data_IF_836658240885
#
_entry.id   IF_836658240885
#
_cell.length_a   1.000
_cell.length_b   1.000
_cell.length_c   1.000
_cell.angle_alpha   90.00
_cell.angle_beta   90.00
_cell.angle_gamma   90.00
#
_symmetry.space_group_name_H-M   'P 1'
#
loop_
_entity.id
_entity.type
_entity.pdbx_description
1 polymer ?
#
# COMPACT_ATOMS: atom_id res chain seq x y z
N UNK A 1 35.93 -13.90 4.78
CA UNK A 1 35.22 -13.56 6.75
C UNK A 1 33.94 -14.49 6.81
N UNK A 2 34.04 -14.93 7.92
CA UNK A 2 32.74 -16.23 8.27
C UNK A 2 31.91 -15.16 8.32
N UNK A 3 30.78 -15.25 7.65
CA UNK A 3 29.56 -14.77 7.86
C UNK A 3 28.97 -14.31 8.98
N UNK A 4 28.96 -15.22 10.06
CA UNK A 4 29.20 -14.67 11.39
C UNK A 4 29.89 -13.18 12.05
N UNK A 5 31.04 -13.29 11.38
CA UNK A 5 32.00 -11.99 11.61
C UNK A 5 31.10 -10.88 11.24
N UNK A 6 30.32 -10.74 10.07
CA UNK A 6 30.13 -9.72 9.31
C UNK A 6 28.20 -9.25 10.04
N UNK A 7 27.91 -10.36 10.62
CA UNK A 7 26.66 -9.94 11.35
C UNK A 7 27.33 -8.91 12.71
N UNK A 8 27.82 -9.72 13.46
CA UNK A 8 28.84 -8.99 14.82
C UNK A 8 29.16 -7.88 14.88
N UNK A 9 29.72 -7.33 13.77
CA UNK A 9 30.17 -5.85 13.01
C UNK A 9 29.06 -5.20 12.86
N UNK A 10 28.03 -5.69 12.24
CA UNK A 10 26.57 -4.63 12.05
C UNK A 10 25.78 -4.48 13.21
N UNK A 11 25.86 -5.65 13.53
CA UNK A 11 24.79 -5.47 15.07
C UNK A 11 25.89 -4.75 15.91
N UNK A 12 27.09 -4.09 16.16
CA UNK A 12 27.96 -3.29 16.81
C UNK A 12 27.72 -1.82 16.53
N UNK A 13 27.94 -2.09 15.18
CA UNK A 13 27.86 -0.84 14.01
C UNK A 13 26.02 -0.24 14.37
N UNK A 14 25.08 -0.83 14.86
CA UNK A 14 24.09 -0.54 15.24
C UNK A 14 23.61 0.27 16.36
N UNK A 15 24.23 -0.71 17.74
CA UNK A 15 24.47 -0.53 18.72
C UNK A 15 25.45 1.10 19.01
N UNK A 16 26.51 1.19 18.54
CA UNK A 16 26.78 2.11 18.29
C UNK A 16 26.06 3.51 17.65
N UNK A 17 25.54 3.66 16.52
CA UNK A 17 24.21 4.37 15.98
C UNK A 17 23.27 4.80 17.06
N UNK A 18 22.81 3.33 17.57
CA UNK A 18 21.67 3.70 18.62
C UNK A 18 22.05 4.53 19.95
N UNK A 19 23.42 4.13 20.38
CA UNK A 19 24.22 4.89 21.55
C UNK A 19 24.36 6.68 21.58
N UNK A 20 24.66 6.76 20.19
CA UNK A 20 25.22 8.33 19.89
C UNK A 20 23.95 9.62 20.27
N UNK A 21 22.96 8.79 20.61
CA UNK A 21 21.77 10.08 20.63
C UNK A 21 20.95 9.64 21.34
N UNK A 22 19.82 10.79 21.36
CA UNK A 22 18.66 10.30 21.77
C UNK A 22 17.41 10.55 20.73
N UNK A 23 17.31 10.43 19.71
CA UNK A 23 16.60 10.30 18.53
C UNK A 23 15.73 8.91 18.43
N UNK A 24 14.30 9.26 18.42
CA UNK A 24 13.80 7.78 18.30
C UNK A 24 14.15 7.05 16.76
N UNK A 25 14.15 5.62 16.65
CA UNK A 25 14.41 5.65 15.47
C UNK A 25 12.70 4.96 15.15
N UNK A 26 12.72 5.21 13.61
CA UNK A 26 11.43 4.60 12.54
C UNK A 26 11.85 3.42 11.74
N UNK A 27 11.09 2.05 11.60
CA UNK A 27 11.66 1.09 11.19
C UNK A 27 10.50 1.09 10.15
N UNK A 28 10.61 0.92 8.79
CA UNK A 28 10.00 0.77 7.65
C UNK A 28 9.41 -0.71 7.55
N UNK A 29 8.16 -1.47 8.07
CA UNK A 29 8.20 -3.19 8.04
C UNK A 29 7.12 -3.32 7.04
N UNK A 30 7.60 -4.32 5.72
CA UNK A 30 6.28 -4.07 4.83
C UNK A 30 5.93 -5.65 5.25
N UNK A 31 6.44 -6.36 6.08
CA UNK A 31 6.66 -7.96 5.64
C UNK A 31 7.27 -9.03 4.67
N UNK A 32 7.71 -7.97 4.33
CA UNK A 32 9.00 -8.85 2.96
C UNK A 32 10.35 -9.15 3.59
N UNK A 33 11.14 -10.06 2.97
CA UNK A 33 12.04 -10.44 3.38
C UNK A 33 13.02 -9.26 3.86
N UNK A 34 13.09 -8.36 3.03
CA UNK A 34 14.54 -7.09 3.18
C UNK A 34 14.18 -6.24 4.48
N UNK A 35 12.95 -5.97 4.77
CA UNK A 35 11.89 -5.39 6.17
C UNK A 35 12.51 -6.18 7.45
N UNK A 36 12.02 -7.23 6.83
CA UNK A 36 11.78 -8.42 7.80
C UNK A 36 13.65 -8.57 8.41
N UNK A 37 14.87 -8.95 7.44
CA UNK A 37 15.85 -9.13 7.67
C UNK A 37 16.44 -8.13 8.56
N UNK A 38 16.39 -6.76 7.98
CA UNK A 38 16.44 -5.07 8.72
C UNK A 38 15.75 -4.75 9.61
N UNK A 39 14.46 -5.17 10.29
CA UNK A 39 14.30 -5.13 11.55
C UNK A 39 14.54 -6.41 12.71
N UNK A 40 15.02 -7.97 11.99
CA UNK A 40 15.49 -8.71 13.43
C UNK A 40 17.10 -8.44 13.01
N UNK A 41 18.29 -7.48 12.77
CA UNK A 41 19.47 -6.86 13.00
C UNK A 41 19.04 -6.27 13.90
N UNK A 42 18.09 -5.15 13.34
CA UNK A 42 17.95 -4.24 14.57
C UNK A 42 17.70 -4.43 16.27
N UNK A 43 16.74 -5.25 16.34
CA UNK A 43 16.13 -5.97 17.38
C UNK A 43 17.08 -7.08 18.10
N UNK A 44 18.49 -7.92 17.32
CA UNK A 44 19.48 -8.46 18.12
C UNK A 44 20.05 -7.59 18.38
N UNK A 45 20.66 -6.52 17.76
CA UNK A 45 21.59 -5.62 17.83
C UNK A 45 21.27 -5.08 19.32
N UNK A 46 19.59 -4.82 19.87
CA UNK A 46 18.93 -3.97 20.93
C UNK A 46 18.66 -4.52 22.47
N UNK A 47 18.38 -5.90 22.01
CA UNK A 47 18.58 -7.27 22.90
C UNK A 47 19.83 -7.50 23.38
N UNK A 48 21.06 -7.19 22.92
CA UNK A 48 22.33 -7.39 22.94
C UNK A 48 22.58 -5.93 24.13
N UNK A 49 21.80 -5.06 24.48
CA UNK A 49 22.56 -3.90 25.39
C UNK A 49 21.83 -4.16 26.49
N UNK A 50 22.33 -3.89 27.67
CA UNK A 50 21.60 -3.71 28.74
C UNK A 50 20.30 -3.03 28.63
N UNK A 51 19.69 -3.56 29.83
CA UNK A 51 18.38 -2.49 29.66
C UNK A 51 18.60 -1.23 30.25
N UNK A 52 18.98 -0.50 30.77
CA UNK A 52 19.86 0.68 31.32
C UNK A 52 20.42 1.78 29.90
N UNK A 53 20.50 0.58 29.24
CA UNK A 53 21.38 1.47 27.70
C UNK A 53 20.07 1.39 26.40
N UNK A 54 18.92 1.14 26.58
CA UNK A 54 17.51 1.09 25.68
C UNK A 54 16.83 2.25 26.25
N UNK A 55 17.42 3.58 26.11
CA UNK A 55 16.92 4.83 26.30
C UNK A 55 15.82 5.63 25.55
N UNK A 56 15.76 4.89 24.59
CA UNK A 56 14.76 5.67 23.32
C UNK A 56 13.92 4.66 22.91
N UNK A 57 12.89 5.06 22.54
CA UNK A 57 11.44 4.69 21.42
C UNK A 57 11.92 4.30 20.40
N UNK A 58 12.01 2.95 19.65
CA UNK A 58 11.56 2.31 18.38
C UNK A 58 10.98 1.74 17.86
N UNK A 59 9.80 2.49 16.91
CA UNK A 59 8.94 2.61 15.98
C UNK A 59 8.99 1.32 14.86
N UNK A 60 7.95 0.73 14.89
CA UNK A 60 7.87 -0.33 13.86
C UNK A 60 6.60 0.11 12.60
N UNK A 61 7.44 0.84 11.87
CA UNK A 61 5.42 0.92 11.07
C UNK A 61 5.52 0.19 9.88
N UNK A 62 4.03 -0.55 9.79
CA UNK A 62 3.86 -0.92 8.89
C UNK A 62 2.24 -0.43 8.10
N UNK A 63 2.22 -0.11 6.59
CA UNK A 63 1.75 0.78 6.15
C UNK A 63 0.64 -0.55 5.86
N UNK A 64 -0.69 -0.78 5.96
CA UNK A 64 -2.11 -0.77 5.39
C UNK A 64 -2.57 -0.35 4.56
N UNK A 65 -2.90 -0.41 3.01
CA UNK A 65 -3.34 -0.13 1.93
C UNK A 65 -4.48 0.17 1.70
N UNK A 66 -5.80 -0.68 2.87
CA UNK A 66 -6.45 -1.42 3.19
C UNK A 66 -7.25 -2.14 1.49
N UNK A 67 -6.19 -2.05 0.70
CA UNK A 67 -6.34 -3.04 -0.21
C UNK A 67 -5.15 -3.96 -0.98
N UNK A 68 -4.46 -4.45 0.25
CA UNK A 68 -3.73 -5.70 0.51
C UNK A 68 -3.97 -6.97 0.15
N UNK A 69 -3.41 -8.02 -0.21
CA UNK A 69 -4.29 -9.22 -0.45
C UNK A 69 -4.68 -9.99 0.93
N UNK A 70 -5.67 -10.28 1.65
CA UNK A 70 -5.83 -10.67 2.61
C UNK A 70 -4.74 -11.31 3.55
N UNK A 71 -4.50 -12.57 2.92
CA UNK A 71 -3.27 -13.06 3.53
C UNK A 71 -2.15 -12.96 3.97
N UNK A 72 -2.28 -11.63 3.31
CA UNK A 72 -1.05 -10.47 3.91
C UNK A 72 -1.56 -9.55 4.98
N UNK A 73 -2.38 -9.00 4.66
CA UNK A 73 -3.47 -7.88 5.62
C UNK A 73 -2.88 -9.07 7.53
N UNK A 74 -3.71 -10.97 7.30
CA UNK A 74 -3.59 -11.26 8.30
C UNK A 74 -2.23 -11.48 8.94
N UNK A 75 -0.68 -11.97 8.31
CA UNK A 75 0.05 -11.75 8.40
C UNK A 75 1.08 -10.87 8.78
N UNK A 76 0.42 -10.01 8.52
CA UNK A 76 1.35 -8.08 8.74
C UNK A 76 0.37 -8.51 10.51
N UNK A 77 -0.71 -8.21 10.58
CA UNK A 77 -1.51 -8.22 11.65
C UNK A 77 -0.82 -8.75 12.80
N UNK A 78 -0.38 -10.16 12.07
CA UNK A 78 -0.17 -10.95 13.32
C UNK A 78 1.37 -10.54 13.65
N UNK A 79 1.88 -10.42 12.86
CA UNK A 79 3.54 -9.99 12.63
C UNK A 79 3.30 -8.56 14.09
N UNK A 80 2.72 -7.59 13.86
CA UNK A 80 2.74 -6.80 14.78
C UNK A 80 2.50 -6.89 15.93
N UNK A 81 1.29 -7.60 16.20
CA UNK A 81 1.03 -8.04 17.47
C UNK A 81 2.63 -9.23 18.04
N UNK A 82 2.68 -10.29 17.63
CA UNK A 82 4.12 -10.70 18.25
C UNK A 82 5.16 -9.95 18.38
N UNK A 83 5.48 -8.92 17.63
CA UNK A 83 6.33 -7.71 17.96
C UNK A 83 5.81 -6.88 19.14
N UNK A 84 4.84 -6.36 19.56
CA UNK A 84 5.04 -5.74 20.70
C UNK A 84 4.38 -7.06 21.44
N UNK A 85 4.06 -7.95 21.61
CA UNK A 85 4.56 -8.96 22.89
C UNK A 85 5.95 -9.61 23.38
N UNK A 86 6.62 -9.72 21.95
CA UNK A 86 8.00 -10.23 22.26
C UNK A 86 8.98 -8.95 23.00
N UNK A 87 8.46 -7.77 22.46
CA UNK A 87 8.80 -6.44 22.86
C UNK A 87 8.54 -6.12 24.50
N UNK A 88 7.34 -6.34 24.91
CA UNK A 88 7.29 -6.46 26.40
C UNK A 88 7.92 -7.74 27.22
N UNK A 89 7.96 -8.87 26.67
CA UNK A 89 8.30 -9.75 27.08
C UNK A 89 9.99 -9.25 27.49
N UNK A 90 10.54 -9.05 26.66
CA UNK A 90 12.18 -8.69 26.19
C UNK A 90 12.73 -7.48 26.87
N UNK A 91 11.65 -6.62 27.40
CA UNK A 91 11.62 -5.29 27.53
C UNK A 91 12.69 -4.84 26.83
N UNK A 92 12.17 -4.59 25.56
CA UNK A 92 12.68 -3.70 24.42
C UNK A 92 11.85 -2.80 24.32
N UNK A 93 12.40 -1.98 23.70
CA UNK A 93 11.81 -0.32 23.27
C UNK A 93 10.68 -0.17 21.98
N UNK A 94 10.76 -1.57 21.42
CA UNK A 94 10.35 -1.36 20.41
C UNK A 94 8.53 -1.19 20.35
N UNK A 95 7.95 -0.19 19.57
CA UNK A 95 6.42 0.21 19.33
C UNK A 95 5.99 -0.38 18.22
N UNK A 96 5.35 -1.29 17.63
CA UNK A 96 5.16 -2.05 16.39
C UNK A 96 3.56 -1.49 16.25
N UNK A 97 3.03 -0.56 14.98
CA UNK A 97 2.11 -0.22 14.82
C UNK A 97 1.94 0.15 12.79
N UNK A 98 0.53 -0.51 12.82
CA UNK A 98 0.02 0.05 11.89
C UNK A 98 -0.21 0.96 11.19
N UNK A 99 -0.38 1.23 10.22
CA UNK A 99 -0.76 2.95 9.40
C UNK A 99 -1.87 2.77 8.36
N UNK A 100 -2.65 3.97 8.57
CA UNK A 100 -3.50 3.84 7.24
C UNK A 100 -3.68 4.81 6.44
N UNK A 101 -3.73 4.68 5.31
CA UNK A 101 -4.89 5.86 4.70
C UNK A 101 -5.70 7.20 4.98
N UNK A 102 -6.27 8.16 5.24
CA UNK A 102 -6.81 8.89 6.01
C UNK A 102 -8.43 8.35 4.80
N UNK A 103 -9.62 8.93 5.05
CA UNK A 103 -10.35 8.62 4.05
C UNK A 103 -10.51 9.02 2.63
N UNK A 104 -10.04 10.25 2.55
CA UNK A 104 -9.91 11.17 1.46
C UNK A 104 -8.65 10.27 0.51
N UNK A 105 -7.67 9.95 0.95
CA UNK A 105 -6.55 8.71 0.01
C UNK A 105 -6.66 7.37 -0.05
N UNK A 106 -7.83 6.81 0.37
CA UNK A 106 -8.47 5.58 0.29
C UNK A 106 -8.42 5.11 -1.35
N UNK A 107 -8.18 3.92 -1.61
CA UNK A 107 -8.49 3.38 -3.14
C UNK A 107 -9.70 3.84 -3.64
N UNK A 108 -11.23 3.56 -2.73
CA UNK A 108 -11.92 2.75 -3.47
C UNK A 108 -12.81 4.95 -3.11
N UNK A 109 -12.18 6.04 -2.57
CA UNK A 109 -12.50 6.93 -2.34
C UNK A 109 -12.30 7.69 -4.14
N UNK A 110 -10.87 7.45 -3.90
CA UNK A 110 -10.26 8.27 -5.53
C UNK A 110 -10.34 7.52 -6.63
N UNK A 111 -10.89 5.96 -7.04
CA UNK A 111 -11.60 5.58 -7.55
C UNK A 111 -12.61 5.85 -8.31
N UNK A 112 -13.81 5.36 -7.50
CA UNK A 112 -14.99 4.90 -7.64
C UNK A 112 -15.63 6.82 -7.24
N UNK A 113 -15.29 7.31 -5.99
CA UNK A 113 -15.36 8.28 -5.92
C UNK A 113 -15.44 9.71 -7.03
N UNK A 114 -13.59 9.68 -6.92
CA UNK A 114 -13.01 10.98 -8.18
C UNK A 114 -13.20 10.41 -9.60
N UNK A 115 -13.62 9.22 -9.89
CA UNK A 115 -13.35 8.72 -10.98
C UNK A 115 -11.80 8.35 -11.34
N UNK A 116 -10.86 8.72 -10.63
CA UNK A 116 -9.09 8.28 -11.19
C UNK A 116 -9.29 6.89 -11.63
N UNK A 117 -8.21 6.93 -12.92
CA UNK A 117 -8.18 5.75 -13.66
C UNK A 117 -7.40 4.58 -12.55
N UNK A 118 -7.70 3.69 -12.95
CA UNK A 118 -6.67 2.17 -12.51
C UNK A 118 -5.80 2.36 -12.68
N UNK A 119 -4.71 2.61 -11.49
CA UNK A 119 -3.42 2.94 -11.79
C UNK A 119 -2.41 1.86 -12.79
N UNK A 120 -1.49 2.96 -13.44
CA UNK A 120 -0.46 2.34 -14.45
C UNK A 120 0.71 2.81 -14.29
N UNK A 121 1.77 1.86 -14.84
CA UNK A 121 3.35 2.67 -15.23
C UNK A 121 3.61 4.00 -14.84
N UNK A 122 2.38 4.92 -15.77
CA UNK A 122 2.83 6.29 -15.44
C UNK A 122 1.99 6.95 -15.06
N UNK A 123 1.10 6.43 -14.18
CA UNK A 123 0.14 7.58 -13.30
C UNK A 123 -0.32 6.46 -12.05
N UNK A 124 0.38 6.23 -11.08
CA UNK A 124 0.97 5.40 -10.19
C UNK A 124 0.40 6.60 -8.53
N UNK A 125 -1.10 6.94 -8.82
CA UNK A 125 -1.48 7.78 -7.56
C UNK A 125 -1.83 7.14 -6.86
N UNK A 126 -1.23 5.47 -6.27
CA UNK A 126 -2.24 5.05 -5.14
C UNK A 126 -0.70 5.11 -4.48
N UNK A 127 0.51 4.91 -4.72
CA UNK A 127 1.76 4.90 -4.02
C UNK A 127 2.18 5.71 -2.99
N UNK A 128 1.99 7.05 -3.94
CA UNK A 128 1.97 8.12 -2.54
C UNK A 128 0.86 8.34 -1.91
N UNK A 129 -0.60 8.33 -1.94
CA UNK A 129 -1.64 8.07 -1.12
C UNK A 129 -1.69 6.96 -0.16
N UNK A 130 -0.98 6.04 -0.57
CA UNK A 130 -1.92 4.61 0.31
C UNK A 130 -0.54 4.30 1.12
N UNK A 131 0.24 4.24 0.67
CA UNK A 131 2.03 3.97 1.64
C UNK A 131 2.84 4.97 1.42
N UNK A 132 2.92 6.63 0.78
CA UNK A 132 4.20 7.38 1.25
C UNK A 132 3.32 8.46 2.20
N UNK A 133 2.24 9.01 2.13
CA UNK A 133 1.52 9.80 2.48
C UNK A 133 1.09 9.49 4.65
N UNK A 134 0.85 7.89 4.40
CA UNK A 134 0.52 7.57 6.08
C UNK A 134 2.06 7.85 7.03
N UNK A 135 2.75 7.02 6.24
CA UNK A 135 4.38 7.01 6.87
C UNK A 135 5.22 8.43 7.09
N UNK A 136 5.04 9.45 6.26
CA UNK A 136 5.18 10.35 6.06
C UNK A 136 4.53 11.46 7.66
N UNK A 137 3.25 11.27 7.48
CA UNK A 137 2.46 11.74 8.38
C UNK A 137 3.07 11.37 9.68
N UNK A 138 3.27 10.00 9.78
CA UNK A 138 3.77 9.26 11.40
C UNK A 138 5.24 10.15 11.31
N UNK A 139 5.82 9.97 10.54
CA UNK A 139 7.35 10.49 10.29
C UNK A 139 7.31 11.95 10.97
N UNK A 140 6.35 12.55 10.35
CA UNK A 140 6.82 14.73 10.69
C UNK A 140 6.19 15.00 11.94
N UNK A 141 5.41 13.39 12.57
CA UNK A 141 4.41 13.99 14.27
C UNK A 141 5.61 13.64 14.86
N UNK A 142 6.29 12.59 14.70
CA UNK A 142 7.85 12.25 15.63
C UNK A 142 8.78 13.45 15.39
N UNK A 143 8.66 14.03 13.90
CA UNK A 143 10.20 15.06 14.04
C UNK A 143 9.24 16.39 14.72
N UNK A 144 8.40 16.61 14.93
CA UNK A 144 7.76 17.51 15.44
C UNK A 144 7.65 17.67 16.90
N UNK A 145 7.56 15.88 17.83
CA UNK A 145 7.91 15.73 18.94
C UNK A 145 9.05 15.84 19.19
N UNK A 146 10.34 15.41 18.78
CA UNK A 146 11.32 14.83 19.06
C UNK A 146 12.84 16.28 18.56
N UNK A 147 11.81 16.65 17.64
CA UNK A 147 13.37 17.26 16.59
C UNK A 147 13.67 16.84 15.66
N UNK A 148 14.03 15.55 15.45
CA UNK A 148 14.78 14.77 14.92
C UNK A 148 14.29 13.41 14.91
N UNK A 149 14.31 12.49 13.71
CA UNK A 149 13.97 10.91 14.06
C UNK A 149 15.64 10.31 13.07
N UNK A 150 15.75 8.48 13.41
CA UNK A 150 16.08 8.02 12.62
C UNK A 150 15.71 7.54 11.62
N UNK A 151 14.98 7.25 10.96
CA UNK A 151 14.45 6.30 9.83
C UNK A 151 15.46 5.15 9.15
N UNK A 152 15.12 3.39 9.75
CA UNK A 152 15.71 2.81 8.93
C UNK A 152 15.08 2.19 8.14
N UNK A 153 15.40 1.93 6.84
CA UNK A 153 15.15 1.33 5.90
C UNK A 153 15.79 -0.36 5.55
N UNK A 154 15.26 -1.02 4.94
CA UNK A 154 15.36 -2.26 4.13
C UNK A 154 15.62 -2.21 2.77
N UNK A 155 16.94 -1.57 2.45
CA UNK A 155 17.08 -0.71 0.78
C UNK A 155 18.59 -0.90 1.17
N UNK A 156 18.70 -2.24 -0.32
CA UNK A 156 19.60 -3.06 -1.17
C UNK A 156 20.14 -1.89 -1.87
N UNK A 157 21.80 -1.65 -2.44
CA UNK A 157 22.31 -1.14 -3.63
C UNK A 157 22.26 -1.86 -4.47
N UNK A 158 21.89 -3.20 -4.36
CA UNK A 158 21.65 -4.24 -6.15
C UNK A 158 20.10 -4.23 -6.26
N UNK A 159 19.47 -3.27 -5.58
CA UNK A 159 17.69 -3.25 -6.11
C UNK A 159 17.95 -2.27 -7.26
N UNK A 160 18.67 -1.38 -7.33
CA UNK A 160 18.85 -0.65 -8.38
C UNK A 160 19.79 0.92 -8.47
N UNK A 161 20.22 0.59 -10.04
CA UNK A 161 21.60 1.02 -10.04
C UNK A 161 20.78 3.31 -9.94
N UNK A 162 19.96 3.28 -10.16
CA UNK A 162 19.68 4.87 -9.85
C UNK A 162 19.48 4.33 -7.95
N UNK A 163 18.96 3.80 -7.37
CA UNK A 163 19.27 4.04 -5.80
C UNK A 163 20.44 3.99 -5.10
N UNK A 164 21.68 3.77 -6.04
CA UNK A 164 22.52 3.61 -5.54
C UNK A 164 23.28 5.06 -5.63
N UNK A 165 23.07 5.55 -6.29
CA UNK A 165 23.48 7.32 -7.16
C UNK A 165 22.84 8.41 -5.85
N UNK A 166 21.65 8.04 -5.37
CA UNK A 166 20.80 8.82 -4.88
C UNK A 166 21.32 8.57 -3.21
N UNK A 167 21.82 7.15 -2.96
CA UNK A 167 22.17 6.88 -1.51
C UNK A 167 23.64 7.76 -1.42
N UNK A 168 24.74 7.63 -2.34
CA UNK A 168 25.37 8.31 -2.23
C UNK A 168 25.76 9.85 -2.56
N UNK A 169 24.72 10.65 -3.18
CA UNK A 169 24.26 11.68 -3.00
C UNK A 169 24.49 12.78 -1.52
N UNK A 170 23.45 11.54 -0.93
CA UNK A 170 23.35 12.40 0.68
C UNK A 170 24.02 12.26 1.98
N UNK A 171 25.22 11.07 1.67
CA UNK A 171 25.95 10.61 2.95
C UNK A 171 27.08 11.84 3.00
N UNK A 172 26.81 11.80 4.39
CA UNK A 172 28.48 13.07 4.61
C UNK A 172 29.20 11.48 4.70
N UNK A 173 30.44 12.06 4.50
CA UNK A 173 31.67 11.50 4.17
C UNK A 173 32.35 10.83 5.56
N UNK A 174 32.15 9.25 5.59
CA UNK A 174 32.57 9.13 7.18
C UNK A 174 31.20 8.70 7.91
N UNK A 175 30.46 9.23 7.36
CA UNK A 175 29.18 9.02 8.62
C UNK A 175 28.00 7.66 7.36
N UNK A 176 27.50 6.99 8.65
CA UNK A 176 26.51 5.93 7.95
C UNK A 176 25.25 6.32 7.96
N UNK A 177 24.55 7.56 8.83
CA UNK A 177 23.56 8.09 8.74
C UNK A 177 23.46 9.27 7.10
N UNK A 178 22.29 9.32 6.28
CA UNK A 178 21.82 10.54 5.21
C UNK A 178 21.11 11.07 5.80
N UNK A 179 20.90 12.51 5.38
CA UNK A 179 19.52 12.83 5.13
C UNK A 179 18.37 12.71 4.24
N UNK A 180 16.89 12.58 4.98
CA UNK A 180 16.13 12.27 4.12
C UNK A 180 15.99 13.79 3.05
N UNK A 181 15.92 13.15 1.83
CA UNK A 181 15.61 14.28 0.32
C UNK A 181 14.35 14.50 0.54
N UNK A 182 13.86 14.17 1.12
CA UNK A 182 12.18 14.73 1.39
C UNK A 182 11.45 15.30 2.50
N UNK A 183 12.14 14.82 3.90
CA UNK A 183 11.59 14.80 4.78
C UNK A 183 12.30 16.09 6.00
N UNK A 184 12.24 16.76 6.13
CA UNK A 184 13.26 17.80 7.30
C UNK A 184 12.86 16.71 8.25
N UNK A 185 13.89 16.73 9.22
CA UNK A 185 14.11 16.08 9.85
C UNK A 185 14.28 14.67 10.62
N UNK A 186 14.47 14.11 9.36
CA UNK A 186 15.11 12.60 9.26
C UNK A 186 15.89 12.21 8.61
N UNK A 187 16.45 11.41 9.65
CA UNK A 187 17.92 10.68 8.94
C UNK A 187 17.81 9.28 8.51
N UNK A 188 18.38 8.55 7.95
CA UNK A 188 18.19 7.69 7.06
C UNK A 188 19.42 6.66 7.22
N UNK A 189 19.03 5.42 8.02
CA UNK A 189 20.22 4.19 8.15
C UNK A 189 19.41 2.90 7.31
N UNK A 190 20.32 2.28 7.11
CA UNK A 190 20.34 1.35 5.93
C UNK A 190 21.15 0.22 6.17
N UNK A 191 20.85 -0.61 7.02
CA UNK A 191 21.41 -1.81 7.90
C UNK A 191 21.76 -2.96 6.85
N UNK A 192 21.27 -3.62 6.18
CA UNK A 192 21.14 -4.31 4.90
C UNK A 192 21.67 -3.55 3.34
N UNK A 193 22.41 -2.09 3.59
CA UNK A 193 23.08 -1.73 2.06
C UNK A 193 23.78 -3.05 0.73
N UNK A 194 24.21 -3.12 2.15
CA UNK A 194 25.66 -4.14 0.79
C UNK A 194 25.15 -5.73 1.26
N UNK A 195 24.20 -5.98 1.22
CA UNK A 195 23.54 -7.48 1.33
C UNK A 195 23.34 -7.61 -0.25
N UNK A 196 23.18 -8.56 -0.37
CA UNK A 196 22.52 -9.57 -1.46
C UNK A 196 21.11 -10.32 -1.44
N UNK A 197 20.93 -10.25 -2.03
CA UNK A 197 19.12 -11.16 -2.49
C UNK A 197 19.25 -12.20 -1.09
N UNK A 198 21.09 -13.62 -1.90
CA UNK A 198 21.00 -14.40 -1.56
C UNK A 198 22.15 -14.41 0.27
N UNK A 199 22.53 -13.22 0.76
CA UNK A 199 22.75 -12.78 2.08
C UNK A 199 21.40 -12.70 2.63
N UNK A 200 20.45 -12.08 2.47
CA UNK A 200 19.08 -12.29 2.84
C UNK A 200 18.32 -13.55 2.89
N UNK A 201 18.07 -14.25 2.29
CA UNK A 201 18.03 -15.62 2.35
C UNK A 201 18.69 -16.56 3.19
N UNK A 202 20.11 -16.42 3.12
CA UNK A 202 20.37 -17.26 4.21
C UNK A 202 20.49 -16.90 5.48
N UNK A 203 20.64 -15.51 5.84
CA UNK A 203 20.53 -15.13 6.93
C UNK A 203 19.01 -15.16 7.63
N UNK A 204 17.80 -15.38 6.72
CA UNK A 204 16.33 -15.02 7.33
C UNK A 204 16.07 -16.89 7.34
N UNK A 205 16.61 -18.00 6.73
CA UNK A 205 16.55 -19.52 7.12
C UNK A 205 17.33 -20.14 8.17
N UNK A 206 18.35 -19.34 8.63
CA UNK A 206 19.96 -19.56 9.77
C UNK A 206 19.11 -19.02 10.85
N UNK A 207 18.84 -17.67 11.13
CA UNK A 207 18.63 -16.99 12.14
C UNK A 207 16.97 -17.12 12.39
N UNK A 208 16.65 -17.07 13.36
CA UNK A 208 15.46 -17.40 14.25
C UNK A 208 14.38 -15.88 14.32
N UNK A 209 13.41 -15.80 13.71
CA UNK A 209 12.71 -14.38 14.24
C UNK A 209 12.92 -13.92 15.68
N UNK A 210 13.27 -12.99 16.30
CA UNK A 210 13.16 -12.39 17.23
C UNK A 210 11.72 -12.74 18.23
N UNK A 211 10.86 -12.28 17.56
CA UNK A 211 9.09 -11.90 17.56
C UNK A 211 8.46 -13.31 17.27
N UNK A 212 9.14 -14.50 17.57
CA UNK A 212 8.60 -16.15 17.15
C UNK A 212 8.07 -16.36 15.83
N UNK A 213 7.85 -15.46 14.66
CA UNK A 213 7.20 -15.45 13.36
C UNK A 213 8.21 -16.31 12.54
N UNK A 214 7.59 -17.44 11.94
CA UNK A 214 8.59 -18.46 11.15
C UNK A 214 8.77 -17.77 9.64
N UNK A 215 10.47 -17.58 9.45
CA UNK A 215 10.64 -16.95 8.56
C UNK A 215 10.83 -18.01 7.42
N UNK A 216 10.81 -19.64 7.86
CA UNK A 216 10.60 -20.21 6.52
C UNK A 216 8.94 -20.03 5.94
N UNK A 217 8.51 -19.67 6.29
CA UNK A 217 6.96 -19.51 5.94
C UNK A 217 6.70 -18.18 4.94
N UNK A 218 7.41 -17.40 5.91
CA UNK A 218 7.91 -15.90 4.49
C UNK A 218 8.84 -16.79 3.35
N UNK A 219 9.77 -17.66 3.32
CA UNK A 219 10.51 -18.28 2.06
C UNK A 219 9.24 -18.95 1.25
N UNK A 220 8.31 -19.77 2.31
CA UNK A 220 7.22 -20.72 1.22
C UNK A 220 6.62 -19.95 0.22
N UNK A 221 6.26 -18.24 1.26
CA UNK A 221 4.84 -17.59 0.69
C UNK A 221 6.27 -16.92 -0.73
N UNK A 222 7.45 -16.44 -0.94
CA UNK A 222 8.25 -16.24 -1.96
C UNK A 222 8.15 -17.19 -2.76
N UNK A 223 8.06 -18.36 -2.78
CA UNK A 223 8.93 -19.54 -3.57
C UNK A 223 6.98 -20.11 -4.22
N UNK A 224 6.54 -19.85 -3.86
CA UNK A 224 4.50 -20.31 -4.18
C UNK A 224 4.67 -19.24 -5.23
N UNK A 225 4.58 -17.69 -4.93
CA UNK A 225 4.37 -16.72 -6.04
C UNK A 225 5.52 -16.65 -7.21
N UNK A 226 6.44 -17.48 -7.36
CA UNK A 226 7.58 -17.58 -8.01
C UNK A 226 7.23 -18.75 -8.94
N UNK A 227 5.81 -19.31 -8.96
CA UNK A 227 5.94 -20.73 -9.66
C UNK A 227 6.59 -21.80 -9.12
N UNK A 228 6.71 -22.28 -7.85
CA UNK A 228 7.44 -23.52 -7.18
C UNK A 228 8.88 -23.74 -7.63
N UNK A 229 9.77 -22.39 -8.75
CA UNK A 229 10.95 -22.57 -8.96
C UNK A 229 11.77 -21.90 -7.90
N UNK A 230 12.40 -22.66 -6.74
CA UNK A 230 13.50 -22.09 -5.71
C UNK A 230 14.08 -23.62 -5.65
N UNK A 231 15.18 -23.57 -6.14
CA UNK A 231 15.95 -24.41 -6.13
C UNK A 231 16.62 -24.02 -4.54
N UNK A 232 16.83 -24.95 -3.69
CA UNK A 232 17.53 -24.66 -2.59
C UNK A 232 18.75 -24.30 -2.89
N UNK A 233 19.46 -23.17 -2.68
CA UNK A 233 20.72 -22.51 -3.37
C UNK A 233 21.72 -23.39 -2.13
N UNK A 234 22.47 -24.61 -3.37
CA UNK A 234 23.62 -25.18 -2.84
C UNK A 234 24.86 -24.70 -3.43
N UNK A 235 24.89 -23.47 -4.10
CA UNK A 235 26.05 -23.00 -5.06
C UNK A 235 25.45 -21.71 -5.96
N UNK A 236 26.63 -21.18 -5.99
CA UNK A 236 26.32 -19.63 -6.35
C UNK A 236 25.76 -19.12 -7.86
N UNK A 237 25.99 -20.15 -8.43
CA UNK A 237 24.89 -20.37 -9.81
C UNK A 237 23.62 -20.95 -10.49
N UNK A 238 22.80 -20.59 -8.85
CA UNK A 238 21.48 -20.65 -8.75
C UNK A 238 20.67 -19.11 -9.14
N UNK A 239 20.19 -19.35 -9.88
CA UNK A 239 19.38 -18.03 -9.69
C UNK A 239 17.93 -17.73 -8.71
N UNK A 240 18.73 -16.83 -7.61
CA UNK A 240 17.62 -16.33 -6.71
C UNK A 240 16.07 -16.38 -6.90
N UNK A 241 15.40 -16.73 -5.93
CA UNK A 241 13.81 -16.14 -5.84
C UNK A 241 14.08 -15.06 -4.96
N UNK A 242 14.00 -13.81 -5.30
CA UNK A 242 13.42 -12.60 -4.93
C UNK A 242 13.12 -11.79 -5.27
N UNK A 243 12.65 -12.06 -6.85
CA UNK A 243 11.69 -10.86 -6.99
C UNK A 243 10.41 -10.69 -7.11
N UNK A 244 9.71 -11.78 -6.83
CA UNK A 244 8.26 -11.59 -6.71
C UNK A 244 7.66 -10.84 -5.43
N UNK A 245 6.67 -9.89 -5.90
CA UNK A 245 6.16 -8.82 -4.56
C UNK A 245 4.69 -9.17 -4.75
N UNK A 246 4.68 -9.35 -3.19
CA UNK A 246 2.94 -9.02 -2.63
C UNK A 246 2.76 -8.01 -3.21
N UNK A 247 1.40 -7.50 -3.35
CA UNK A 247 0.93 -6.17 -3.03
C UNK A 247 -0.69 -6.18 -3.27
N UNK A 248 -0.93 -4.85 -3.66
CA UNK A 248 -2.51 -4.89 -3.64
C UNK A 248 -2.97 -5.55 -4.35
N UNK A 249 -4.04 -6.27 -4.07
CA UNK A 249 -5.24 -7.20 -4.83
C UNK A 249 -5.69 -6.64 -6.11
N UNK A 250 -6.02 -4.96 -6.01
CA UNK A 250 -5.95 -4.31 -7.16
C UNK A 250 -4.92 -3.80 -8.21
N UNK A 251 -4.01 -4.06 -7.86
CA UNK A 251 -3.11 -3.58 -8.64
C UNK A 251 -2.97 -4.07 -10.55
N UNK A 252 -3.23 -2.81 -10.99
CA UNK A 252 -3.30 -3.26 -12.47
C UNK A 252 -1.67 -2.83 -13.49
N UNK A 253 -0.79 -2.62 -12.33
CA UNK A 253 0.28 -1.71 -12.90
C UNK A 253 1.35 -3.01 -13.35
N UNK A 254 1.42 -4.69 -12.91
CA UNK A 254 1.43 -5.91 -13.78
C UNK A 254 0.35 -5.86 -14.62
N UNK A 255 1.09 -7.21 -15.55
CA UNK A 255 -0.02 -7.60 -16.55
C UNK A 255 -1.09 -8.72 -15.86
N UNK A 256 -0.24 -9.50 -15.33
CA UNK A 256 -0.89 -10.73 -14.28
C UNK A 256 -0.25 -10.93 -13.18
N UNK A 257 -1.79 -10.91 -11.95
CA UNK A 257 -0.94 -10.86 -10.33
C UNK A 257 -0.49 -12.67 -10.09
N UNK A 258 0.33 -13.06 -11.03
CA UNK A 258 0.90 -14.53 -10.23
C UNK A 258 0.95 -14.50 -8.89
N UNK A 259 0.89 -13.96 -8.15
CA UNK A 259 1.32 -13.79 -6.54
C UNK A 259 -0.58 -14.72 -5.80
N UNK A 260 -1.36 -13.88 -7.07
CA UNK A 260 -2.64 -14.36 -6.24
C UNK A 260 -3.00 -15.18 -7.00
N UNK A 261 -2.71 -16.09 -8.78
CA UNK A 261 -2.43 -16.63 -9.37
C UNK A 261 -2.08 -17.96 -8.51
N UNK A 262 -0.75 -17.80 -7.79
CA UNK A 262 -0.26 -19.21 -7.33
C UNK A 262 -0.96 -19.25 -5.95
N UNK A 263 -1.49 -18.62 -5.24
CA UNK A 263 -2.22 -18.60 -4.19
C UNK A 263 -3.66 -19.46 -4.13
N UNK A 264 -4.55 -19.10 -5.09
CA UNK A 264 -5.25 -19.64 -5.48
C UNK A 264 -4.68 -21.41 -6.14
N UNK A 265 -4.14 -21.67 -6.57
CA UNK A 265 -3.92 -22.69 -6.98
C UNK A 265 -3.09 -23.69 -5.97
N UNK A 266 -2.72 -23.21 -4.87
CA UNK A 266 -2.16 -23.68 -3.71
C UNK A 266 -3.20 -23.89 -2.55
N UNK A 267 -4.55 -23.64 -3.07
CA UNK A 267 -5.89 -23.82 -2.18
C UNK A 267 -6.93 -23.04 -1.70
N UNK A 268 -6.23 -21.41 -2.02
CA UNK A 268 -6.62 -20.09 -1.47
C UNK A 268 -8.12 -19.96 -2.81
N UNK A 269 -9.23 -21.10 -3.16
CA UNK A 269 -9.77 -20.44 -4.84
C UNK A 269 -10.91 -19.60 -4.16
N UNK A 270 -11.43 -19.44 -2.70
CA UNK A 270 -11.85 -18.46 -2.69
C UNK A 270 -11.62 -16.89 -2.62
N UNK A 271 -10.19 -16.59 -3.29
CA UNK A 271 -9.91 -15.31 -3.48
C UNK A 271 -10.19 -14.69 -5.47
N UNK A 272 -10.61 -15.87 -5.95
CA UNK A 272 -10.77 -15.89 -7.24
C UNK A 272 -11.61 -14.72 -7.57
N UNK A 273 -13.03 -14.36 -6.66
CA UNK A 273 -13.84 -13.18 -7.10
C UNK A 273 -12.69 -12.03 -6.91
N UNK A 274 -11.62 -12.05 -6.08
CA UNK A 274 -11.12 -10.78 -6.29
C UNK A 274 -9.96 -10.52 -7.51
N UNK A 275 -9.43 -11.64 -7.86
CA UNK A 275 -8.52 -12.24 -9.43
C UNK A 275 -9.39 -11.38 -10.38
N UNK A 276 -10.55 -11.71 -10.48
CA UNK A 276 -11.86 -11.61 -11.40
C UNK A 276 -11.82 -10.24 -11.58
N UNK A 277 -11.76 -9.11 -10.49
CA UNK A 277 -12.24 -7.51 -10.11
C UNK A 277 -11.02 -7.35 -10.68
N UNK A 278 -10.18 -7.60 -10.24
CA UNK A 278 -8.40 -7.17 -10.90
C UNK A 278 -8.37 -7.36 -11.86
N UNK A 279 -8.79 -8.30 -12.67
CA UNK A 279 -8.42 -8.01 -14.04
C UNK A 279 -9.57 -7.70 -14.98
N UNK A 280 -10.83 -7.20 -14.28
CA UNK A 280 -11.55 -6.12 -14.63
C UNK A 280 -10.89 -4.90 -14.63
N UNK A 281 -10.52 -4.66 -13.56
CA UNK A 281 -9.76 -3.24 -13.46
C UNK A 281 -8.52 -3.00 -13.93
N UNK A 282 -7.95 -3.99 -14.94
CA UNK A 282 -6.62 -4.43 -15.84
C UNK A 282 -7.06 -3.85 -17.35
N UNK A 283 -8.41 -4.34 -17.36
CA UNK A 283 -9.22 -3.99 -18.95
C UNK A 283 -9.62 -2.88 -18.67
N UNK A 284 -9.98 -2.08 -18.14
CA UNK A 284 -10.05 -0.69 -18.40
C UNK A 284 -9.24 0.31 -18.75
N UNK A 285 -8.01 -0.37 -18.82
CA UNK A 285 -6.42 0.45 -19.16
C UNK A 285 -6.63 0.20 -21.06
N UNK A 286 -7.45 -0.83 -21.61
CA UNK A 286 -6.87 -0.66 -22.81
C UNK A 286 -7.79 0.45 -23.67
N UNK A 287 -7.01 1.04 -24.52
CA UNK A 287 -7.13 2.06 -25.60
C UNK A 287 -8.30 2.32 -26.14
N UNK A 288 -8.98 0.66 -26.08
CA UNK A 288 -10.49 0.56 -27.38
C UNK A 288 -11.68 0.97 -25.91
N UNK A 289 -11.55 0.51 -25.37
CA UNK A 289 -12.17 0.57 -24.71
C UNK A 289 -12.46 1.88 -23.16
N UNK A 290 -10.90 2.30 -23.46
CA UNK A 290 -11.11 3.62 -22.81
C UNK A 290 -12.71 4.99 -23.15
N UNK A 291 -12.66 5.11 -24.37
CA UNK A 291 -13.45 6.18 -24.88
C UNK A 291 -15.10 5.55 -24.04
N UNK A 292 -15.21 4.39 -23.91
CA UNK A 292 -17.00 3.84 -23.44
C UNK A 292 -17.03 4.00 -21.75
N UNK A 293 -15.49 4.58 -21.17
CA UNK A 293 -15.80 4.16 -19.83
C UNK A 293 -15.44 5.59 -19.52
N UNK A 294 -14.68 6.61 -20.25
CA UNK A 294 -13.24 7.93 -19.59
C UNK A 294 -13.96 9.26 -20.66
N UNK A 295 -13.94 10.08 -19.29
CA UNK A 295 -14.53 11.08 -20.13
C UNK A 295 -12.51 12.24 -20.45
N UNK A 296 -12.61 13.21 -21.41
CA UNK A 296 -11.64 13.96 -21.48
C UNK A 296 -10.79 15.06 -20.50
N UNK A 297 -12.24 15.43 -19.36
CA UNK A 297 -11.92 16.15 -18.48
C UNK A 297 -11.50 15.68 -17.44
N UNK A 298 -10.00 16.26 -16.38
CA UNK A 298 -9.15 15.89 -15.31
C UNK A 298 -10.50 15.97 -14.18
N UNK A 299 -10.07 16.01 -13.16
CA UNK A 299 -10.81 16.69 -11.61
C UNK A 299 -10.26 18.16 -11.38
N UNK A 300 -8.96 18.54 -11.76
CA UNK A 300 -8.26 19.84 -11.76
C UNK A 300 -9.11 20.47 -12.94
N UNK A 301 -10.01 20.38 -14.17
CA UNK A 301 -11.10 20.95 -14.71
C UNK A 301 -10.22 20.98 -16.19
N UNK A 302 -9.31 20.16 -16.35
CA UNK A 302 -8.46 20.51 -17.48
C UNK A 302 -8.55 19.08 -18.58
N UNK A 303 -8.57 19.57 -20.03
CA UNK A 303 -8.28 19.17 -21.01
C UNK A 303 -6.72 18.71 -21.19
N UNK A 304 -6.25 17.47 -21.33
CA UNK A 304 -4.93 17.52 -22.10
C UNK A 304 -4.56 16.77 -22.92
N UNK A 305 -3.86 17.52 -24.03
CA UNK A 305 -3.77 16.97 -25.25
C UNK A 305 -2.54 16.39 -25.32
N UNK A 306 -2.61 15.23 -25.76
CA UNK A 306 -1.05 14.35 -26.15
C UNK A 306 -0.15 15.37 -27.55
N UNK A 307 1.17 14.71 -27.30
CA UNK A 307 2.35 15.75 -28.26
C UNK A 307 2.18 14.80 -29.71
N UNK A 308 1.01 14.11 -29.69
CA UNK A 308 0.83 13.73 -31.43
C UNK A 308 -0.55 14.35 -31.46
N UNK A 309 -1.04 15.56 -30.59
CA UNK A 309 -2.52 16.55 -30.94
C UNK A 309 -3.82 15.31 -30.86
N UNK A 310 -3.35 14.46 -29.74
CA UNK A 310 -4.98 13.45 -29.04
C UNK A 310 -5.30 13.85 -28.36
N UNK A 311 -6.83 14.31 -27.82
CA UNK A 311 -7.09 14.32 -26.35
C UNK A 311 -7.26 13.23 -25.40
N UNK A 312 -6.32 13.14 -24.39
CA UNK A 312 -6.46 11.91 -23.61
C UNK A 312 -7.20 11.92 -22.48
N UNK A 313 -8.33 10.47 -22.79
CA UNK A 313 -8.95 10.33 -21.79
C UNK A 313 -8.59 10.22 -20.21
N UNK A 314 -9.44 10.47 -19.18
CA UNK A 314 -8.49 11.31 -17.92
C UNK A 314 -9.20 10.46 -16.92
N UNK A 315 -10.15 10.66 -16.67
CA UNK A 315 -11.33 10.19 -15.64
C UNK A 315 -12.21 9.50 -15.82
N UNK A 316 -12.93 8.34 -15.16
CA UNK A 316 -14.01 7.45 -15.09
C UNK A 316 -15.34 8.74 -15.19
N UNK A 317 -15.93 7.98 -16.63
CA UNK A 317 -17.43 8.25 -16.11
C UNK A 317 -18.19 8.08 -14.83
N UNK A 318 -19.26 8.44 -14.43
CA UNK A 318 -19.49 8.98 -12.93
C UNK A 318 -20.94 7.03 -13.48
N UNK A 319 -21.33 7.12 -14.71
CA UNK A 319 -22.05 5.86 -14.97
C UNK A 319 -21.10 4.88 -15.15
N UNK A 320 -19.99 4.54 -15.22
CA UNK A 320 -19.10 3.57 -14.97
C UNK A 320 -18.68 3.67 -13.39
N UNK A 321 -18.50 4.87 -12.99
CA UNK A 321 -18.60 4.61 -11.40
C UNK A 321 -18.76 3.52 -10.97
N UNK A 322 -20.78 4.14 -10.99
CA UNK A 322 -21.59 3.27 -10.26
C UNK A 322 -21.53 1.36 -10.83
N UNK A 323 -21.46 1.43 -12.10
CA UNK A 323 -21.40 0.42 -12.30
C UNK A 323 -20.14 -0.71 -11.85
N UNK A 324 -18.92 0.17 -11.55
CA UNK A 324 -17.79 -0.74 -10.63
C UNK A 324 -18.43 -0.67 -9.33
N UNK A 325 -18.78 0.42 -8.97
CA UNK A 325 -19.70 0.31 -7.31
C UNK A 325 -20.16 -1.21 -7.31
N UNK A 326 -21.37 -1.17 -8.23
CA UNK A 326 -22.49 -2.53 -8.14
C UNK A 326 -21.23 -3.91 -8.04
N UNK A 327 -20.31 -3.93 -9.07
CA UNK A 327 -19.33 -4.80 -9.08
C UNK A 327 -18.62 -5.24 -7.94
N UNK A 328 -18.35 -4.14 -7.75
CA UNK A 328 -17.34 -4.32 -6.12
C UNK A 328 -18.25 -5.21 -4.64
N UNK A 329 -19.31 -4.85 -4.74
CA UNK A 329 -20.58 -5.31 -4.02
C UNK A 329 -20.89 -6.35 -4.31
N UNK A 330 -20.87 -6.81 -5.57
CA UNK A 330 -21.02 -7.87 -6.13
C UNK A 330 -19.78 -8.87 -5.80
N UNK A 331 -18.64 -8.71 -5.83
CA UNK A 331 -17.57 -9.48 -5.35
C UNK A 331 -17.53 -9.81 -3.75
N UNK A 332 -17.76 -8.36 -2.94
CA UNK A 332 -17.86 -8.49 -1.74
C UNK A 332 -19.02 -9.66 -1.18
N UNK A 333 -20.21 -9.77 -1.84
CA UNK A 333 -21.42 -10.43 -1.46
C UNK A 333 -20.81 -11.96 -1.37
N UNK A 334 -20.21 -12.13 -3.19
CA UNK A 334 -19.29 -13.48 -3.06
C UNK A 334 -18.37 -13.56 -2.28
N UNK A 335 -17.69 -13.18 -1.90
CA UNK A 335 -16.64 -12.85 -0.77
C UNK A 335 -16.99 -13.29 1.06
N UNK A 336 -18.28 -12.96 1.06
CA UNK A 336 -19.22 -12.89 2.65
C UNK A 336 -20.05 -14.17 2.52
N UNK A 337 -19.79 -15.69 1.50
CA UNK A 337 -20.00 -16.85 1.56
C UNK A 337 -19.01 -17.27 2.62
N UNK A 338 -17.40 -17.07 2.36
CA UNK A 338 -16.34 -17.77 3.37
C UNK A 338 -16.35 -17.17 4.41
N UNK A 339 -16.52 -15.62 4.49
CA UNK A 339 -16.63 -14.95 5.56
C UNK A 339 -17.25 -13.85 5.73
N UNK A 340 -18.60 -13.85 6.39
CA UNK A 340 -19.71 -12.69 6.74
C UNK A 340 -19.36 -11.66 7.08
N UNK A 341 -18.12 -11.07 8.04
CA UNK A 341 -17.67 -9.92 8.35
C UNK A 341 -16.65 -9.36 7.28
N UNK A 342 -16.25 -10.27 6.14
CA UNK A 342 -15.48 -9.67 5.07
C UNK A 342 -16.21 -8.13 4.18
N UNK A 343 -15.24 -7.53 4.25
CA UNK A 343 -15.88 -5.69 3.53
C UNK A 343 -14.67 -5.28 2.82
N UNK A 344 -14.69 -5.38 1.76
CA UNK A 344 -14.04 -4.64 0.79
C UNK A 344 -14.04 -3.56 0.17
N UNK A 345 -15.09 -2.70 0.83
CA UNK A 345 -15.32 -1.49 0.83
C UNK A 345 -16.04 -0.73 2.36
N UNK A 346 -15.55 0.10 3.07
CA UNK A 346 -16.13 0.30 4.02
C UNK A 346 -17.13 1.38 3.99
N UNK A 347 -18.12 1.87 5.05
CA UNK A 347 -19.39 2.39 4.82
C UNK A 347 -19.07 3.53 5.21
N UNK A 348 -17.69 4.39 5.66
CA UNK A 348 -17.14 5.26 5.51
C UNK A 348 -17.17 6.20 4.10
N UNK A 349 -16.10 5.14 3.46
CA UNK A 349 -16.06 4.91 2.21
C UNK A 349 -16.84 4.97 1.13
N UNK A 350 -18.44 4.21 1.49
CA UNK A 350 -19.61 4.86 0.67
C UNK A 350 -19.81 5.78 0.94
N UNK A 351 -19.76 6.64 2.30
CA UNK A 351 -20.70 7.84 2.49
C UNK A 351 -19.53 9.16 1.87
N UNK A 352 -18.57 8.87 2.20
CA UNK A 352 -17.42 10.14 1.12
C UNK A 352 -17.77 9.71 0.11
N UNK A 353 -17.63 8.93 -1.26
CA UNK A 353 -18.41 8.53 -2.21
C UNK A 353 -19.88 9.38 -2.62
N UNK A 354 -20.47 8.97 -1.86
CA UNK A 354 -21.70 9.90 -2.54
C UNK A 354 -21.92 11.15 -1.85
N UNK A 355 -20.79 11.19 -0.87
CA UNK A 355 -20.55 13.05 -1.28
C UNK A 355 -20.20 13.42 -2.23
N UNK A 356 -19.05 13.00 -2.86
CA UNK A 356 -18.26 12.96 -3.62
C UNK A 356 -19.00 13.31 -5.01
N UNK A 357 -19.91 12.53 -5.40
CA UNK A 357 -21.09 11.96 -6.42
C UNK A 357 -21.90 13.22 -6.46
N UNK A 358 -22.65 13.27 -5.52
CA UNK A 358 -23.71 14.18 -5.36
C UNK A 358 -23.27 16.00 -5.56
N UNK A 359 -21.79 16.27 -4.30
CA UNK A 359 -21.71 17.86 -4.69
C UNK A 359 -20.81 17.67 -5.65
N UNK A 360 -20.03 17.03 -5.83
CA UNK A 360 -18.99 16.92 -7.34
C UNK A 360 -18.91 16.68 -8.43
N UNK A 361 -20.14 15.42 -8.72
CA UNK A 361 -20.27 15.24 -10.24
C UNK A 361 -21.82 14.88 -10.41
N UNK A 362 -22.67 16.24 -9.90
CA UNK A 362 -24.04 15.78 -10.14
C UNK A 362 -25.23 14.80 -9.79
N UNK A 363 -24.44 13.52 -8.99
CA UNK A 363 -25.38 12.67 -8.75
C UNK A 363 -26.54 13.58 -8.04
N UNK A 364 -27.37 14.35 -8.85
CA UNK A 364 -29.04 15.03 -8.04
C UNK A 364 -29.45 13.40 -8.06
N UNK A 365 -29.79 12.63 -8.28
CA UNK A 365 -31.04 11.36 -7.80
C UNK A 365 -30.01 10.55 -6.41
N UNK A 366 -29.01 11.05 -6.43
CA UNK A 366 -28.36 10.80 -5.15
C UNK A 366 -28.46 8.74 -5.48
N UNK A 367 -27.53 8.03 -6.06
CA UNK A 367 -27.68 6.78 -6.87
C UNK A 367 -27.28 5.86 -5.65
N UNK A 368 -26.18 6.16 -5.14
CA UNK A 368 -25.32 5.31 -4.56
C UNK A 368 -25.92 4.47 -3.17
N UNK A 369 -27.12 5.13 -2.35
CA UNK A 369 -27.63 4.37 -1.66
C UNK A 369 -28.55 2.85 -2.12
N UNK A 370 -29.59 3.39 -3.34
CA UNK A 370 -30.10 2.73 -4.18
C UNK A 370 -29.73 1.41 -4.74
N UNK A 371 -28.30 1.75 -5.11
CA UNK A 371 -26.88 0.47 -5.73
C UNK A 371 -26.95 -0.24 -4.27
N UNK A 372 -26.47 0.18 -3.07
CA UNK A 372 -26.22 -0.58 -2.18
C UNK A 372 -27.17 -1.34 -1.17
N UNK A 373 -28.91 -1.00 -1.34
CA UNK A 373 -29.31 -1.70 -0.98
C UNK A 373 -30.01 -2.62 -1.89
N UNK A 374 -29.88 -2.32 -3.07
CA UNK A 374 -30.09 -3.39 -4.15
C UNK A 374 -29.46 -5.11 -4.28
N UNK A 375 -28.41 -4.46 -4.25
CA UNK A 375 -27.10 -5.46 -4.32
C UNK A 375 -26.79 -5.72 -3.38
N UNK A 376 -26.74 -5.17 -1.56
CA UNK A 376 -26.34 -5.97 -0.21
C UNK A 376 -28.25 -6.71 0.24
N UNK A 377 -29.28 -5.96 0.04
CA UNK A 377 -30.24 -6.25 0.55
C UNK A 377 -30.35 -5.38 2.09
N UNK A 378 -29.73 -4.89 2.25
CA UNK A 378 -29.24 -4.20 3.44
C UNK A 378 -29.37 -2.37 3.17
N UNK A 379 -29.62 -1.61 4.28
CA UNK A 379 -29.97 -0.15 4.53
C UNK A 379 -28.61 0.16 5.63
N UNK A 380 -28.10 0.80 5.20
CA UNK A 380 -27.51 2.03 6.21
C UNK A 380 -27.74 3.42 6.54
N UNK A 381 -27.61 4.06 7.28
CA UNK A 381 -28.02 4.91 8.46
C UNK A 381 -26.67 6.26 7.06
N UNK A 382 -27.98 6.77 6.43
CA UNK A 382 -27.07 7.60 5.50
C UNK A 382 -27.33 9.08 5.71
N UNK A 383 -26.10 9.60 6.45
CA UNK A 383 -26.02 11.30 6.54
C UNK A 383 -27.24 11.93 5.90
N UNK A 384 -27.79 12.70 6.26
CA UNK A 384 -28.73 13.98 5.47
C UNK A 384 -28.37 15.01 5.71
N UNK A 385 -27.95 15.45 4.10
CA UNK A 385 -27.35 16.75 4.39
C UNK A 385 -28.55 17.84 3.92
N UNK A 386 -27.75 18.69 4.54
CA UNK A 386 -28.68 19.81 4.66
C UNK A 386 -28.74 21.01 4.05
N UNK A 387 -27.63 20.59 2.93
CA UNK A 387 -27.36 21.43 1.77
C UNK A 387 -28.05 20.91 0.80
N UNK A 388 -29.25 21.70 -0.12
CA UNK A 388 -30.43 21.38 -1.39
C UNK A 388 -29.37 21.44 -1.91
N UNK A 389 -29.43 20.51 -2.35
CA UNK A 389 -29.01 20.12 -4.09
C UNK A 389 -30.01 19.88 -4.74
N UNK A 390 -30.27 20.29 -6.01
CA UNK A 390 -31.39 20.25 -6.87
C UNK A 390 -31.65 18.40 -7.16
N UNK A 391 -32.87 18.39 -7.01
CA UNK A 391 -33.35 16.94 -6.81
C UNK A 391 -33.56 16.46 -8.59
N UNK A 392 -34.31 15.10 -8.27
CA UNK A 392 -34.88 14.49 -9.38
C UNK A 392 -35.83 15.42 -10.28
N UNK A 393 -36.91 16.49 -9.61
CA UNK A 393 -37.39 17.45 -10.58
C UNK A 393 -36.72 18.28 -11.41
N UNK A 394 -36.11 18.58 -10.67
CA UNK A 394 -34.72 20.04 -11.54
C UNK A 394 -34.04 19.46 -12.26
N UNK A 395 -33.54 17.89 -11.95
CA UNK A 395 -32.86 17.46 -12.65
C UNK A 395 -33.51 17.03 -14.10
N UNK A 396 -35.01 16.32 -13.94
CA UNK A 396 -35.72 16.27 -15.28
C UNK A 396 -36.36 17.27 -16.30
N UNK A 397 -36.27 18.52 -15.24
CA UNK A 397 -36.97 19.88 -15.70
C UNK A 397 -35.76 20.67 -17.06
N UNK A 398 -34.65 20.05 -16.01
CA UNK A 398 -33.07 20.78 -17.14
C UNK A 398 -32.21 19.66 -18.19
N UNK A 399 -33.18 18.74 -18.24
CA UNK A 399 -33.17 17.56 -19.35
C UNK A 399 -34.22 18.33 -20.32
N UNK A 400 -35.07 18.41 -19.87
CA UNK A 400 -36.56 18.96 -20.73
C UNK A 400 -36.02 19.98 -21.41
N UNK A 401 -35.63 20.89 -20.67
CA UNK A 401 -34.65 22.52 -21.52
C UNK A 401 -33.82 22.51 -22.32
N UNK A 402 -32.71 21.21 -21.96
CA UNK A 402 -31.86 21.03 -22.78
C UNK A 402 -32.15 20.54 -24.02
N UNK A 403 -33.01 19.32 -23.93
CA UNK A 403 -33.70 19.30 -25.41
C UNK A 403 -34.07 20.28 -25.80
N UNK A 404 -35.41 20.86 -25.42
CA UNK A 404 -36.06 22.19 -26.17
C UNK A 404 -34.99 22.75 -26.71
N UNK A 405 -33.69 23.76 -26.34
CA UNK A 405 -33.17 24.51 -26.40
C UNK A 405 -31.74 23.49 -27.33
N UNK A 406 -31.47 22.39 -27.72
CA UNK A 406 -30.24 21.59 -27.92
C UNK A 406 -29.16 22.01 -27.18
N UNK A 407 -29.20 22.59 -26.06
CA UNK A 407 -28.09 22.55 -25.56
C UNK A 407 -27.59 21.42 -24.54
N UNK A 408 -26.49 20.77 -24.57
CA UNK A 408 -26.18 19.46 -23.45
C UNK A 408 -26.06 19.63 -22.32
N UNK A 409 -27.10 19.20 -21.33
CA UNK A 409 -27.38 18.63 -20.15
C UNK A 409 -26.16 18.68 -19.01
N UNK A 410 -24.89 18.39 -19.91
CA UNK A 410 -23.44 18.38 -19.04
C UNK A 410 -22.36 19.60 -19.45
N UNK A 411 -23.13 20.33 -19.89
CA UNK A 411 -22.89 21.94 -20.14
C UNK A 411 -23.32 22.63 -19.02
N UNK A 412 -24.39 22.89 -18.29
CA UNK A 412 -25.18 23.54 -17.48
C UNK A 412 -24.46 22.66 -16.07
#
# INVERSE_FOLDING_TARGET
>A
MSALLQLQEIQEEIRQIYKNDELPWVIGYSGGKDSTTALQLVWYALRGLPEEERTKPVYVISTDTLVETPVIVDRTTEAVRMMNDAAREQKLPFQAQKLSPILDDTFWVNLLGRGYPAPNSGFRWCTERLKINPSNRFILNKVAEHGEVILVLGSRRDESATRNQVLNMHRFTGKKLARHGQLPGAWVYMPIEDFSVDDIWTYLLQVKSPWGADNRQLAALYRSANDGECPVVVDSSTASCGNSRFGCWVCTVVTKDKSMEAMIDSGEEWMQPLLDFRDFLSSTQDPDVKPQQREYRGRDGRIKISADGRLRYRTYTLEFSRQMLRRLLETQKTMQVHDPEFALISVDELREIRRIWVMERQDWNDSLPGIYEEVTGRTVNWDKSDVYTPGAAEANLLRELSEAHNVPATLL
#
